data_IF_288553478501
#
_entry.id   IF_288553478501
#
_cell.length_a   1.000
_cell.length_b   1.000
_cell.length_c   1.000
_cell.angle_alpha   90.00
_cell.angle_beta   90.00
_cell.angle_gamma   90.00
#
_symmetry.space_group_name_H-M   'P 1'
#
loop_
_entity.id
_entity.type
_entity.pdbx_description
1 polymer ?
#
# COMPACT_ATOMS: atom_id res chain seq x y z
N UNK A 1 31.69 60.91 -22.33
CA UNK A 1 31.32 59.53 -21.74
C UNK A 1 30.09 59.53 -21.22
N UNK A 2 29.71 58.95 -22.05
CA UNK A 2 27.66 57.53 -21.59
C UNK A 2 28.85 56.59 -21.89
N UNK A 3 28.34 55.76 -20.37
CA UNK A 3 28.54 54.33 -20.30
C UNK A 3 27.17 54.07 -20.50
N UNK A 4 26.77 53.22 -21.50
CA UNK A 4 25.39 52.01 -21.89
C UNK A 4 25.72 51.11 -21.10
N UNK A 5 25.39 51.04 -20.04
CA UNK A 5 24.18 49.79 -19.11
C UNK A 5 24.06 48.96 -20.07
N UNK A 6 24.87 47.75 -20.32
CA UNK A 6 24.11 46.52 -21.31
C UNK A 6 22.86 45.94 -20.17
N UNK A 7 21.54 46.77 -20.12
CA UNK A 7 20.39 45.79 -19.79
C UNK A 7 20.49 44.09 -20.44
N UNK A 8 20.99 43.04 -19.69
CA UNK A 8 20.28 41.54 -20.29
C UNK A 8 18.87 41.82 -20.08
N UNK A 9 17.88 40.93 -20.67
CA UNK A 9 16.48 40.49 -20.48
C UNK A 9 16.81 38.96 -19.20
N UNK A 10 16.57 39.39 -18.09
CA UNK A 10 16.04 38.30 -17.40
C UNK A 10 15.03 37.53 -17.63
N UNK A 11 15.38 36.97 -18.57
CA UNK A 11 13.89 35.83 -19.39
C UNK A 11 13.92 34.18 -19.11
N UNK A 12 13.14 33.83 -18.44
CA UNK A 12 13.32 32.03 -18.43
C UNK A 12 14.06 31.90 -17.23
N UNK A 13 13.39 31.94 -15.94
CA UNK A 13 12.98 30.59 -15.31
C UNK A 13 12.12 30.63 -14.05
N UNK A 14 10.47 31.74 -13.94
CA UNK A 14 9.37 31.34 -13.21
C UNK A 14 9.04 29.54 -14.21
N UNK A 15 9.81 28.89 -13.61
CA UNK A 15 9.35 27.52 -13.46
C UNK A 15 8.82 27.13 -12.59
N UNK A 16 7.52 27.60 -12.41
CA UNK A 16 6.51 27.07 -11.23
C UNK A 16 6.93 25.29 -11.24
N UNK A 17 7.68 24.84 -10.07
CA UNK A 17 8.00 23.92 -9.87
C UNK A 17 6.52 22.65 -10.31
N UNK A 18 6.51 22.43 -11.27
CA UNK A 18 6.02 21.37 -11.44
C UNK A 18 6.36 19.76 -10.39
N UNK A 19 5.11 19.99 -9.26
CA UNK A 19 5.33 18.91 -8.48
C UNK A 19 5.40 17.69 -9.06
N UNK A 20 7.01 16.88 -8.64
CA UNK A 20 7.17 15.74 -9.33
C UNK A 20 5.91 14.78 -9.42
N UNK A 21 5.61 14.50 -10.25
CA UNK A 21 4.16 13.94 -10.61
C UNK A 21 4.09 12.51 -9.94
N UNK A 22 5.17 11.83 -9.72
CA UNK A 22 5.70 10.54 -8.64
C UNK A 22 4.76 10.38 -7.26
N UNK A 23 4.95 12.09 -7.11
CA UNK A 23 5.33 11.97 -5.08
C UNK A 23 4.05 12.57 -5.36
N UNK A 24 3.58 13.53 -5.70
CA UNK A 24 2.03 14.08 -5.82
C UNK A 24 0.88 12.70 -5.80
N UNK A 25 1.16 11.89 -6.79
CA UNK A 25 -0.03 10.47 -6.98
C UNK A 25 0.43 9.79 -5.85
N UNK A 26 1.67 9.41 -5.44
CA UNK A 26 1.85 8.30 -4.38
C UNK A 26 1.18 9.04 -2.92
N UNK A 27 1.20 9.92 -2.78
CA UNK A 27 0.67 10.67 -1.46
C UNK A 27 -0.69 10.79 -1.32
N UNK A 28 -1.06 11.31 -2.75
CA UNK A 28 -2.87 11.68 -3.32
C UNK A 28 -2.98 10.03 -3.49
N UNK A 29 -3.17 9.21 -3.65
CA UNK A 29 -3.26 7.86 -3.24
C UNK A 29 -3.57 7.34 -2.18
N UNK A 30 -2.03 7.28 -1.35
CA UNK A 30 -2.37 6.88 0.44
C UNK A 30 -2.83 7.68 0.93
N UNK A 31 -3.47 9.01 0.96
CA UNK A 31 -4.37 9.57 1.41
C UNK A 31 -5.70 9.55 1.21
N UNK A 32 -6.21 9.23 -0.05
CA UNK A 32 -7.14 9.52 -0.80
C UNK A 32 -8.01 7.58 -0.53
N UNK A 33 -7.05 7.08 -1.12
CA UNK A 33 -7.80 5.44 -0.91
C UNK A 33 -7.37 4.28 0.01
N UNK A 34 -7.85 4.45 1.33
CA UNK A 34 -7.69 2.99 2.43
C UNK A 34 -7.23 2.00 1.54
N UNK A 35 -6.16 1.31 2.42
CA UNK A 35 -6.54 -0.07 1.61
C UNK A 35 -7.47 -1.06 2.55
N UNK A 36 -8.18 -1.69 1.48
CA UNK A 36 -9.17 -2.90 1.94
C UNK A 36 -9.22 -3.95 1.47
N UNK A 37 -9.42 -4.95 2.18
CA UNK A 37 -9.32 -6.47 1.61
C UNK A 37 -10.39 -7.02 1.48
N UNK A 38 -11.49 -6.66 2.41
CA UNK A 38 -12.93 -6.82 2.33
C UNK A 38 -13.47 -6.69 0.73
N UNK A 39 -12.90 -5.47 0.01
CA UNK A 39 -13.77 -4.62 -1.24
C UNK A 39 -13.88 -5.79 -2.42
N UNK A 40 -12.40 -7.25 -2.80
CA UNK A 40 -12.41 -8.09 -3.65
C UNK A 40 -13.70 -8.96 -3.35
N UNK A 41 -14.16 -9.20 -1.78
CA UNK A 41 -15.53 -10.10 -1.52
C UNK A 41 -16.60 -9.64 -1.82
N UNK A 42 -16.73 -8.22 -1.44
CA UNK A 42 -18.06 -7.66 -1.87
C UNK A 42 -17.92 -7.47 -3.60
N UNK A 43 -17.61 -7.01 -4.38
CA UNK A 43 -16.99 -6.84 -5.40
C UNK A 43 -17.69 -8.85 -6.14
N UNK A 44 -17.18 -9.57 -5.72
CA UNK A 44 -17.15 -11.17 -6.07
C UNK A 44 -18.57 -11.55 -5.87
N UNK A 45 -18.81 -11.26 -4.77
CA UNK A 45 -20.93 -11.43 -4.41
C UNK A 45 -21.43 -10.39 -5.64
N UNK A 46 -21.03 -9.90 -6.37
CA UNK A 46 -21.95 -8.87 -6.77
C UNK A 46 -22.57 -7.55 -6.25
N UNK A 47 -21.84 -7.01 -5.17
CA UNK A 47 -22.34 -5.85 -4.73
C UNK A 47 -21.92 -4.77 -5.54
N UNK A 48 -22.96 -3.91 -6.17
CA UNK A 48 -22.27 -2.96 -7.69
C UNK A 48 -21.68 -1.42 -6.81
N UNK A 49 -21.36 -1.27 -5.28
CA UNK A 49 -21.19 -0.17 -5.04
C UNK A 49 -20.50 -0.46 -3.69
N UNK A 50 -19.03 -0.31 -3.45
CA UNK A 50 -18.05 -0.34 -2.62
C UNK A 50 -18.19 1.33 -2.18
N UNK A 51 -18.70 1.75 -0.99
CA UNK A 51 -18.82 2.99 -0.83
C UNK A 51 -17.26 3.80 -1.39
N UNK A 52 -16.98 4.72 -1.62
CA UNK A 52 -15.47 5.31 -2.37
C UNK A 52 -14.66 5.77 -1.04
N UNK A 53 -15.46 6.12 0.24
CA UNK A 53 -14.20 6.15 1.50
C UNK A 53 -13.83 4.67 1.85
N UNK A 54 -14.46 3.68 1.76
CA UNK A 54 -14.32 2.05 1.82
C UNK A 54 -12.91 1.80 1.46
N UNK A 55 -12.33 2.48 0.54
CA UNK A 55 -11.00 2.24 0.03
C UNK A 55 -11.03 1.31 -1.30
N UNK A 56 -9.55 0.40 -1.21
CA UNK A 56 -9.84 -0.47 -2.53
C UNK A 56 -8.61 -1.85 -1.80
N UNK A 57 -8.61 -2.29 -2.95
CA UNK A 57 -7.67 -3.56 -2.69
C UNK A 57 -6.07 -3.41 -3.02
N UNK A 58 -5.54 -3.95 -3.02
CA UNK A 58 -4.07 -3.54 -3.41
C UNK A 58 -3.60 -3.20 -4.82
N UNK A 59 -4.44 -3.65 -5.72
CA UNK A 59 -3.90 -3.83 -7.01
C UNK A 59 -5.00 -2.72 -7.84
N UNK A 60 -6.03 -2.48 -7.29
CA UNK A 60 -6.60 -1.02 -7.42
C UNK A 60 -5.91 0.48 -6.96
N UNK A 61 -5.21 -0.09 -5.71
CA UNK A 61 -4.80 1.23 -5.29
C UNK A 61 -2.76 1.19 -6.15
N UNK A 62 -2.66 0.47 -6.94
CA UNK A 62 -2.00 0.35 -7.76
C UNK A 62 -2.13 1.07 -9.20
N UNK A 63 -3.24 0.75 -9.57
CA UNK A 63 -3.71 1.23 -10.54
C UNK A 63 -4.68 3.03 -10.53
N UNK A 64 -4.86 2.99 -9.38
CA UNK A 64 -5.03 4.54 -9.02
C UNK A 64 -3.52 5.52 -9.30
N UNK A 65 -2.72 4.76 -8.37
CA UNK A 65 -1.57 5.96 -8.17
C UNK A 65 -0.31 5.94 -9.94
N UNK A 66 -1.13 4.79 -10.61
CA UNK A 66 -0.39 5.19 -11.72
C UNK A 66 -1.17 6.05 -12.75
N UNK A 67 -2.24 5.60 -12.65
CA UNK A 67 -3.24 6.80 -13.64
C UNK A 67 -3.11 8.30 -13.08
N UNK A 68 -2.96 8.30 -11.73
CA UNK A 68 -2.33 9.93 -11.08
C UNK A 68 -1.50 10.76 -11.38
N UNK A 69 -0.55 10.00 -11.60
CA UNK A 69 1.10 9.94 -12.45
C UNK A 69 1.22 10.15 -13.62
N UNK A 70 0.38 9.23 -14.69
CA UNK A 70 0.27 9.93 -15.89
C UNK A 70 -0.41 11.12 -15.91
N UNK A 71 -1.93 11.01 -15.47
CA UNK A 71 -2.55 12.57 -15.45
C UNK A 71 -1.83 13.65 -15.32
N UNK A 72 -0.88 13.60 -14.60
CA UNK A 72 0.41 14.82 -13.71
C UNK A 72 1.35 14.56 -15.40
N UNK A 73 1.58 13.81 -16.21
CA UNK A 73 2.83 14.08 -17.11
C UNK A 73 3.70 12.58 -16.90
N UNK A 74 3.54 11.67 -16.30
CA UNK A 74 4.59 10.49 -15.98
C UNK A 74 3.99 9.85 -17.33
N UNK A 75 5.52 9.32 -18.03
CA UNK A 75 4.54 7.84 -19.24
C UNK A 75 4.35 6.85 -18.60
N UNK A 76 3.44 6.10 -19.52
CA UNK A 76 2.54 4.73 -19.13
C UNK A 76 3.05 4.20 -18.16
N UNK A 77 2.38 3.77 -17.25
CA UNK A 77 2.96 2.81 -15.98
C UNK A 77 3.27 1.39 -16.90
N UNK A 78 4.39 0.32 -16.49
CA UNK A 78 4.33 -0.92 -16.53
C UNK A 78 4.22 -1.24 -15.11
N UNK A 79 2.97 -2.45 -15.35
CA UNK A 79 2.32 -3.19 -13.94
C UNK A 79 3.35 -4.49 -14.01
N UNK A 80 4.38 -4.29 -13.07
CA UNK A 80 4.75 -5.95 -12.58
C UNK A 80 4.85 -6.50 -11.75
N UNK A 81 4.67 -7.91 -11.62
CA UNK A 81 3.33 -8.80 -10.81
C UNK A 81 4.50 -9.72 -9.84
N UNK A 82 4.52 -9.97 -8.80
CA UNK A 82 4.84 -11.09 -7.60
C UNK A 82 3.89 -11.71 -7.04
N UNK A 83 3.28 -12.99 -7.43
CA UNK A 83 2.32 -13.84 -7.30
C UNK A 83 0.93 -13.30 -7.30
N UNK A 84 0.54 -12.36 -6.24
CA UNK A 84 -0.27 -12.02 -5.61
C UNK A 84 -0.57 -10.25 -5.64
N UNK A 85 1.00 -9.90 -5.72
CA UNK A 85 0.98 -8.35 -5.90
C UNK A 85 1.49 -7.67 -7.04
N UNK A 86 0.77 -6.50 -6.79
CA UNK A 86 1.11 -5.57 -8.28
C UNK A 86 2.00 -4.37 -8.19
N UNK A 87 2.72 -3.91 -8.37
CA UNK A 87 3.34 -2.35 -8.42
C UNK A 87 3.42 -1.75 -9.49
N UNK A 88 3.38 -0.53 -9.84
CA UNK A 88 3.81 0.13 -11.02
C UNK A 88 5.06 0.88 -11.23
N UNK A 89 5.23 0.35 -12.47
CA UNK A 89 6.89 0.84 -13.15
C UNK A 89 6.58 1.75 -14.54
N UNK A 90 7.65 2.41 -13.85
CA UNK A 90 7.46 3.79 -15.06
C UNK A 90 9.08 3.68 -15.84
N UNK A 91 9.12 3.67 -16.41
CA UNK A 91 10.37 3.90 -18.01
C UNK A 91 10.64 5.16 -17.79
N UNK A 92 11.76 6.38 -17.84
CA UNK A 92 11.65 7.33 -18.62
C UNK A 92 13.45 7.48 -19.10
N UNK A 93 13.65 8.36 -19.87
CA UNK A 93 15.02 9.19 -19.75
C UNK A 93 16.39 8.81 -18.51
N UNK A 94 15.40 9.27 -17.47
CA UNK A 94 16.39 9.25 -16.11
C UNK A 94 16.18 8.01 -15.33
N UNK A 95 15.35 7.29 -16.11
CA UNK A 95 15.94 5.97 -15.51
C UNK A 95 14.28 4.82 -15.24
N UNK A 96 14.13 3.81 -14.11
CA UNK A 96 13.36 3.39 -13.39
C UNK A 96 12.89 4.42 -12.17
N UNK A 97 11.17 4.26 -12.62
CA UNK A 97 10.74 4.70 -10.86
C UNK A 97 9.60 3.82 -10.65
N UNK A 98 9.45 3.27 -9.25
CA UNK A 98 8.50 2.53 -8.85
C UNK A 98 7.47 3.07 -8.09
N UNK A 99 6.47 2.34 -8.56
CA UNK A 99 5.21 3.28 -6.91
C UNK A 99 4.37 1.95 -6.42
N UNK A 100 4.07 1.75 -5.37
CA UNK A 100 3.63 1.06 -4.81
C UNK A 100 3.10 1.56 -3.69
N UNK A 101 1.78 2.24 -3.57
CA UNK A 101 0.99 2.21 -2.20
C UNK A 101 1.06 1.15 -1.01
N UNK A 102 0.61 -0.24 -1.18
CA UNK A 102 0.15 -1.35 -0.28
C UNK A 102 1.50 -1.38 0.39
N UNK A 103 2.99 -1.19 0.28
CA UNK A 103 4.11 -1.13 1.25
C UNK A 103 4.20 0.46 1.78
N UNK A 104 3.38 1.69 1.59
CA UNK A 104 3.06 2.47 2.48
C UNK A 104 4.57 3.30 2.38
N UNK A 105 5.20 3.35 1.38
CA UNK A 105 6.74 4.35 0.69
C UNK A 105 6.05 5.42 0.57
N UNK A 106 6.63 6.58 1.29
CA UNK A 106 6.18 8.22 1.06
C UNK A 106 7.04 8.95 0.28
N UNK A 107 7.97 8.27 -0.45
CA UNK A 107 8.52 8.95 -1.76
C UNK A 107 9.01 7.59 -2.66
N UNK A 108 9.12 8.07 -4.06
CA UNK A 108 9.32 7.24 -5.02
C UNK A 108 10.36 6.71 -5.36
N UNK A 109 10.36 5.28 -5.55
CA UNK A 109 11.84 4.78 -5.36
C UNK A 109 12.13 4.75 -7.05
N UNK A 110 13.31 5.21 -7.19
CA UNK A 110 14.15 5.44 -8.35
C UNK A 110 15.39 5.09 -8.35
N UNK A 111 15.70 4.62 -9.70
CA UNK A 111 16.86 3.66 -10.06
C UNK A 111 17.71 4.78 -11.13
N UNK A 112 18.48 5.38 -11.26
CA UNK A 112 19.04 6.76 -12.22
C UNK A 112 19.41 5.69 -13.59
N UNK A 113 19.48 6.30 -14.70
CA UNK A 113 20.23 5.38 -15.80
C UNK A 113 21.18 5.16 -15.83
N UNK A 114 22.09 6.04 -14.88
CA UNK A 114 23.69 5.69 -14.59
C UNK A 114 23.49 4.34 -13.74
N UNK A 115 23.05 4.00 -13.21
CA UNK A 115 22.67 3.13 -12.30
C UNK A 115 22.10 1.74 -12.93
N UNK A 116 21.01 2.04 -13.56
CA UNK A 116 20.30 1.03 -14.61
C UNK A 116 21.72 0.54 -15.37
N UNK A 117 22.40 1.48 -15.99
CA UNK A 117 23.43 1.19 -16.79
C UNK A 117 24.67 0.26 -16.29
N UNK A 118 24.82 0.45 -14.80
CA UNK A 118 26.15 -0.51 -14.34
C UNK A 118 25.41 -1.76 -14.00
N UNK A 119 24.25 -2.48 -14.06
CA UNK A 119 23.40 -3.20 -14.01
C UNK A 119 23.36 -3.51 -12.23
N UNK A 120 23.42 -3.15 -11.54
CA UNK A 120 23.34 -3.07 -10.00
C UNK A 120 23.29 -2.05 -9.17
N UNK A 121 21.88 -1.36 -8.14
CA UNK A 121 22.03 -0.51 -7.69
C UNK A 121 20.80 -0.76 -6.76
N UNK A 122 20.73 -0.10 -5.00
CA UNK A 122 19.73 -0.25 -4.23
C UNK A 122 19.73 1.02 -3.43
N UNK A 123 18.59 1.52 -3.16
CA UNK A 123 18.15 2.58 -2.63
C UNK A 123 17.36 2.34 -1.74
N UNK A 124 16.69 3.09 -0.67
CA UNK A 124 15.97 3.47 0.61
C UNK A 124 15.21 4.64 0.94
N UNK A 125 13.88 3.99 0.83
CA UNK A 125 13.18 5.46 1.31
C UNK A 125 12.09 5.59 2.24
N UNK A 126 11.72 6.39 3.04
CA UNK A 126 11.11 6.30 4.02
C UNK A 126 9.34 5.86 4.19
N UNK A 127 8.54 5.18 4.67
CA UNK A 127 7.61 4.54 4.59
C UNK A 127 6.94 5.00 5.84
N UNK A 128 5.72 4.52 5.87
CA UNK A 128 4.75 4.74 7.57
C UNK A 128 4.45 3.15 7.97
N UNK A 129 3.94 2.88 9.30
CA UNK A 129 3.92 4.37 10.09
C UNK A 129 5.26 4.53 10.56
N UNK A 130 5.17 5.75 11.03
CA UNK A 130 6.38 6.31 12.07
C UNK A 130 5.60 5.87 13.75
N UNK A 131 7.19 4.94 14.06
CA UNK A 131 6.70 4.48 15.49
C UNK A 131 7.64 5.29 16.64
N UNK A 132 7.53 4.86 17.18
CA UNK A 132 8.45 5.63 18.83
C UNK A 132 9.49 4.59 19.19
N UNK A 133 10.70 5.00 19.47
CA UNK A 133 11.45 4.12 20.08
C UNK A 133 11.91 4.30 22.05
N UNK A 134 12.21 3.31 22.78
CA UNK A 134 12.58 3.53 23.98
C UNK A 134 12.87 5.08 24.44
N UNK A 135 13.70 5.75 23.47
CA UNK A 135 13.69 7.08 23.96
C UNK A 135 12.89 7.90 22.93
N UNK A 136 12.09 7.81 22.89
CA UNK A 136 10.79 8.70 22.40
C UNK A 136 11.12 8.95 20.85
N UNK A 137 12.44 8.49 20.18
CA UNK A 137 12.90 9.28 18.67
C UNK A 137 11.99 8.61 17.86
N UNK A 138 11.46 9.23 16.29
CA UNK A 138 10.99 9.01 15.47
C UNK A 138 11.91 7.95 14.76
N UNK A 139 10.88 6.68 14.43
CA UNK A 139 11.73 5.64 13.58
C UNK A 139 10.48 5.52 12.02
N UNK A 140 10.55 5.89 10.98
CA UNK A 140 9.65 6.09 10.15
C UNK A 140 10.11 4.27 9.75
N UNK A 141 8.63 3.28 9.11
CA UNK A 141 9.33 2.01 8.34
C UNK A 141 10.07 2.32 7.13
N UNK A 142 10.63 1.19 6.59
CA UNK A 142 11.64 1.49 5.55
C UNK A 142 11.36 0.52 4.00
N UNK A 143 11.86 1.47 3.06
CA UNK A 143 11.27 0.51 2.26
C UNK A 143 12.36 0.54 1.40
N UNK A 144 13.13 -0.54 1.19
CA UNK A 144 14.35 -0.90 0.34
C UNK A 144 14.62 -1.53 -1.15
N UNK A 145 14.91 -1.23 -1.98
CA UNK A 145 14.73 -1.30 -3.24
C UNK A 145 15.92 -1.46 -3.64
N UNK A 146 16.11 -2.89 -4.43
CA UNK A 146 17.57 -3.30 -5.15
C UNK A 146 16.93 -3.55 -6.86
N UNK A 147 17.98 -2.98 -7.04
CA UNK A 147 17.62 -3.10 -8.98
C UNK A 147 18.81 -4.21 -9.32
N UNK A 148 18.21 -5.23 -10.43
CA UNK A 148 19.59 -6.11 -10.81
C UNK A 148 19.24 -6.09 -12.46
N UNK A 149 20.32 -6.48 -13.14
CA UNK A 149 20.39 -6.64 -14.16
C UNK A 149 20.59 -8.19 -14.53
N UNK A 150 19.83 -8.81 -15.41
CA UNK A 150 19.69 -10.24 -16.21
C UNK A 150 19.94 -10.01 -17.26
N UNK A 151 20.20 -11.50 -17.98
CA UNK A 151 20.30 -11.68 -19.37
C UNK A 151 18.49 -11.20 -19.88
N UNK A 152 17.68 -11.67 -18.76
CA UNK A 152 16.42 -11.45 -19.45
C UNK A 152 15.76 -10.21 -19.24
N UNK A 153 16.27 -9.08 -19.02
CA UNK A 153 15.74 -8.05 -18.48
C UNK A 153 16.21 -7.35 -17.06
N UNK A 154 15.49 -7.27 -16.14
CA UNK A 154 16.01 -6.86 -14.81
C UNK A 154 14.82 -7.76 -13.51
N UNK A 155 15.80 -7.47 -12.49
CA UNK A 155 14.47 -7.76 -11.28
C UNK A 155 14.59 -6.50 -9.93
N UNK A 156 13.64 -5.66 -9.59
CA UNK A 156 13.55 -5.07 -8.93
C UNK A 156 13.15 -5.75 -7.27
N UNK A 157 13.65 -5.99 -6.35
CA UNK A 157 13.58 -6.74 -5.54
C UNK A 157 12.84 -5.28 -4.31
N UNK A 158 11.82 -5.57 -3.79
CA UNK A 158 10.94 -4.63 -2.82
C UNK A 158 11.38 -5.09 -1.52
N UNK A 159 11.74 -4.64 -0.14
CA UNK A 159 11.84 -4.68 1.31
C UNK A 159 11.50 -3.67 2.35
N UNK A 160 10.31 -4.09 2.82
CA UNK A 160 9.69 -3.15 3.19
C UNK A 160 9.40 -3.86 4.79
N UNK A 161 10.16 -2.63 5.74
CA UNK A 161 10.42 -3.06 7.02
C UNK A 161 9.75 -2.02 8.09
N UNK A 162 9.04 -2.75 9.05
CA UNK A 162 8.70 -1.98 10.20
C UNK A 162 9.43 -1.85 11.46
N UNK A 163 9.45 -0.22 11.67
CA UNK A 163 10.17 -0.53 13.46
C UNK A 163 9.50 -1.22 14.58
N UNK A 164 10.22 -1.66 15.07
CA UNK A 164 9.45 -2.91 16.21
C UNK A 164 9.70 -2.27 17.58
N UNK A 165 8.60 -1.58 18.58
CA UNK A 165 9.25 -0.61 19.60
C UNK A 165 9.43 -1.77 20.73
N UNK A 166 8.71 -2.95 20.88
CA UNK A 166 9.47 -3.92 21.64
C UNK A 166 10.77 -4.43 21.44
N UNK A 167 11.15 -4.94 20.33
CA UNK A 167 12.06 -5.28 19.67
C UNK A 167 13.61 -4.74 19.50
N UNK A 168 13.30 -2.96 19.89
CA UNK A 168 14.49 -1.98 19.26
C UNK A 168 15.26 -2.41 17.88
N UNK A 169 14.32 -2.71 17.22
CA UNK A 169 14.95 -3.05 15.33
C UNK A 169 14.06 -2.85 14.07
N UNK A 170 14.47 -2.84 13.28
CA UNK A 170 13.34 -3.07 12.05
C UNK A 170 13.28 -4.15 11.76
N UNK A 171 12.08 -4.96 11.17
CA UNK A 171 11.02 -6.47 11.42
C UNK A 171 10.79 -6.29 9.77
N UNK A 172 11.61 -7.08 8.95
CA UNK A 172 10.79 -7.23 7.39
C UNK A 172 9.26 -7.50 8.01
N UNK A 173 8.79 -7.06 7.02
CA UNK A 173 6.83 -7.16 6.96
C UNK A 173 6.38 -7.75 5.69
N UNK A 174 7.08 -7.35 4.62
CA UNK A 174 6.88 -7.25 3.08
C UNK A 174 7.68 -7.50 2.25
N UNK A 175 8.29 -8.64 1.25
CA UNK A 175 9.00 -8.67 0.11
C UNK A 175 8.65 -9.15 -0.82
N UNK A 176 9.46 -8.19 -2.40
CA UNK A 176 8.72 -8.34 -3.49
C UNK A 176 9.64 -8.77 -4.21
N UNK A 177 9.33 -9.49 -5.16
CA UNK A 177 10.71 -9.67 -6.32
C UNK A 177 9.68 -9.43 -8.04
N UNK A 178 9.88 -8.31 -7.90
CA UNK A 178 9.19 -7.32 -9.64
C UNK A 178 10.06 -7.91 -11.04
N UNK A 179 9.82 -8.83 -11.30
CA UNK A 179 10.36 -9.48 -12.54
C UNK A 179 10.17 -8.37 -14.09
N UNK A 180 11.07 -8.03 -14.42
CA UNK A 180 10.61 -7.28 -16.05
C UNK A 180 9.76 -8.21 -16.81
N UNK A 181 10.18 -9.26 -16.87
CA UNK A 181 9.27 -10.25 -17.64
C UNK A 181 7.56 -11.07 -17.03
N UNK A 182 7.59 -10.61 -15.68
CA UNK A 182 6.33 -10.95 -15.23
C UNK A 182 5.24 -9.86 -15.11
N UNK A 183 4.83 -9.45 -16.25
CA UNK A 183 3.44 -8.16 -16.78
C UNK A 183 2.49 -8.28 -15.97
N UNK A 184 1.73 -7.68 -15.29
CA UNK A 184 0.83 -7.98 -14.74
C UNK A 184 -0.56 -8.29 -16.28
N UNK A 185 -1.19 -8.86 -16.00
CA UNK A 185 -2.67 -9.16 -16.49
C UNK A 185 -4.30 -9.25 -16.28
N UNK A 186 -4.81 -7.92 -16.11
CA UNK A 186 -6.07 -8.13 -15.24
C UNK A 186 -6.72 -9.73 -15.61
N UNK A 187 -6.93 -9.72 -16.68
CA UNK A 187 -8.10 -10.72 -17.21
C UNK A 187 -7.59 -12.22 -16.89
N UNK A 188 -6.40 -12.48 -17.20
CA UNK A 188 -5.78 -13.66 -16.30
C UNK A 188 -5.56 -13.88 -14.61
N UNK A 189 -5.46 -12.94 -13.77
CA UNK A 189 -5.38 -12.62 -12.88
C UNK A 189 -6.78 -13.06 -12.13
N UNK A 190 -7.58 -12.51 -12.45
CA UNK A 190 -9.29 -13.04 -12.09
C UNK A 190 -10.10 -13.97 -12.73
N UNK A 191 -9.43 -14.35 -13.09
CA UNK A 191 -9.84 -15.76 -14.29
C UNK A 191 -10.12 -16.59 -12.88
N UNK A 192 -9.57 -16.75 -11.83
CA UNK A 192 -10.16 -18.16 -10.91
C UNK A 192 -10.34 -17.06 -9.25
N UNK A 193 -11.41 -15.86 -9.61
CA UNK A 193 -11.73 -15.23 -8.46
C UNK A 193 -11.80 -15.90 -7.08
N UNK A 194 -12.38 -16.72 -6.82
CA UNK A 194 -12.84 -17.37 -5.80
C UNK A 194 -11.36 -17.95 -4.95
N UNK A 195 -10.73 -18.81 -5.64
CA UNK A 195 -9.25 -19.02 -5.79
C UNK A 195 -8.39 -17.97 -5.27
N UNK A 196 -8.36 -16.86 -5.61
CA UNK A 196 -7.31 -15.31 -5.25
C UNK A 196 -8.16 -15.22 -4.02
N UNK A 197 -9.25 -14.85 -3.78
CA UNK A 197 -9.64 -14.60 -2.57
C UNK A 197 -10.01 -15.60 -1.10
N UNK A 198 -9.49 -16.50 -1.33
CA UNK A 198 -9.43 -18.21 -0.35
C UNK A 198 -8.41 -18.22 -0.13
N UNK A 199 -7.22 -17.42 -0.93
CA UNK A 199 -5.93 -18.14 -0.74
C UNK A 199 -5.24 -18.38 0.68
N UNK A 200 -4.33 -19.07 0.93
CA UNK A 200 -3.72 -19.30 2.27
C UNK A 200 -3.19 -18.04 3.04
N UNK A 201 -2.49 -17.47 2.23
CA UNK A 201 -1.57 -15.86 2.86
C UNK A 201 -3.39 -15.32 3.24
N UNK A 202 -4.12 -15.15 2.60
CA UNK A 202 -5.42 -14.51 3.35
C UNK A 202 -6.11 -15.33 4.56
N UNK A 203 -5.80 -14.49 5.56
CA UNK A 203 -5.69 -14.59 7.32
C UNK A 203 -6.61 -13.98 8.27
N UNK A 204 -6.76 -12.72 7.27
CA UNK A 204 -8.09 -12.18 7.45
C UNK A 204 -8.45 -11.00 6.29
N UNK A 205 -9.52 -10.15 6.81
CA UNK A 205 -9.86 -9.06 6.33
C UNK A 205 -9.54 -7.82 7.18
N UNK A 206 -9.01 -6.69 6.25
CA UNK A 206 -8.61 -5.65 7.31
C UNK A 206 -9.04 -4.29 5.64
N UNK A 207 -9.50 -3.06 6.43
CA UNK A 207 -9.02 -2.17 6.46
C UNK A 207 -8.13 -0.86 7.33
N UNK A 208 -7.16 -0.46 6.32
CA UNK A 208 -6.05 0.39 6.69
C UNK A 208 -5.95 1.78 6.02
N UNK A 209 -6.09 2.71 7.00
CA UNK A 209 -5.87 3.92 6.45
C UNK A 209 -4.54 4.48 6.69
N UNK A 210 -4.12 5.47 5.68
CA UNK A 210 -2.68 6.46 6.22
C UNK A 210 -3.19 7.52 6.55
N UNK A 211 -2.34 8.02 7.57
CA UNK A 211 -2.84 9.47 7.82
C UNK A 211 -1.11 10.51 7.44
N UNK A 212 -0.92 10.67 6.22
CA UNK A 212 0.02 10.71 6.06
C UNK A 212 0.94 12.13 6.48
N UNK A 213 0.11 13.28 6.58
CA UNK A 213 0.79 14.37 7.80
C UNK A 213 1.38 13.88 9.17
N UNK A 214 0.58 13.17 9.47
CA UNK A 214 0.91 12.53 10.85
C UNK A 214 2.10 11.33 10.83
N UNK A 215 2.14 11.01 9.76
CA UNK A 215 3.02 9.55 9.49
C UNK A 215 2.32 8.26 10.11
N UNK A 216 1.06 8.45 10.67
CA UNK A 216 -0.15 7.45 11.19
C UNK A 216 -0.71 6.55 10.29
N UNK A 217 -1.13 4.99 10.23
CA UNK A 217 -1.55 4.37 10.36
C UNK A 217 -2.98 3.79 11.61
N UNK A 218 -4.31 3.47 10.69
CA UNK A 218 -5.08 3.03 11.55
C UNK A 218 -5.59 1.83 10.64
N UNK A 219 -5.45 0.66 11.16
CA UNK A 219 -6.45 -0.37 10.80
C UNK A 219 -7.30 -1.27 11.71
N UNK A 220 -8.32 -1.34 11.23
CA UNK A 220 -9.51 -2.44 11.00
C UNK A 220 -9.38 -3.86 10.98
N UNK A 221 -9.50 -4.88 11.47
CA UNK A 221 -8.63 -5.99 10.84
C UNK A 221 -9.78 -7.37 12.27
N UNK A 222 -10.40 -8.25 10.89
CA UNK A 222 -11.07 -9.49 11.09
C UNK A 222 -10.43 -10.71 10.79
N UNK A 223 -9.83 -11.31 12.02
CA UNK A 223 -9.16 -12.45 11.56
C UNK A 223 -10.04 -13.88 11.05
N UNK A 224 -9.81 -14.13 10.18
CA UNK A 224 -10.45 -15.29 9.48
C UNK A 224 -10.19 -17.05 10.46
N UNK A 225 -9.54 -17.20 11.07
CA UNK A 225 -9.34 -18.55 11.89
C UNK A 225 -11.06 -18.69 12.37
N UNK A 226 -10.95 -20.11 11.83
CA UNK A 226 -11.98 -20.51 12.97
C UNK A 226 -13.29 -20.26 12.01
N UNK A 227 -13.53 -19.58 11.15
CA UNK A 227 -14.64 -19.34 9.99
C UNK A 227 -15.62 -20.89 9.64
N UNK A 228 -15.15 -21.70 9.53
CA UNK A 228 -15.74 -22.98 9.30
C UNK A 228 -16.56 -23.37 10.59
N UNK A 229 -16.11 -22.98 12.08
CA UNK A 229 -16.99 -23.25 13.19
C UNK A 229 -17.86 -22.93 13.83
N UNK A 230 -17.77 -20.87 13.33
CA UNK A 230 -18.55 -20.35 13.97
C UNK A 230 -18.72 -19.16 12.98
N UNK A 231 -19.68 -18.44 13.61
CA UNK A 231 -20.07 -16.84 12.55
C UNK A 231 -19.11 -15.70 13.08
N UNK A 232 -18.71 -14.99 12.80
CA UNK A 232 -17.92 -13.83 13.56
C UNK A 232 -18.96 -12.52 13.84
N UNK A 233 -18.47 -11.83 15.00
CA UNK A 233 -19.48 -10.83 15.27
C UNK A 233 -18.29 -9.47 15.65
N UNK A 234 -19.34 -8.34 15.89
CA UNK A 234 -18.54 -7.52 16.68
C UNK A 234 -17.45 -7.35 17.22
N UNK A 235 -17.08 -8.14 18.22
CA UNK A 235 -16.10 -8.33 19.37
C UNK A 235 -14.93 -9.14 18.55
N UNK A 236 -14.99 -9.84 17.18
CA UNK A 236 -13.99 -10.08 16.60
C UNK A 236 -13.16 -9.31 16.30
N UNK A 237 -13.63 -8.29 15.99
CA UNK A 237 -12.82 -7.48 15.28
C UNK A 237 -11.86 -6.38 16.05
N UNK A 238 -10.67 -7.01 15.65
CA UNK A 238 -9.38 -5.88 16.60
C UNK A 238 -8.84 -4.96 15.53
N UNK A 239 -8.45 -3.70 16.50
CA UNK A 239 -7.91 -2.74 16.43
C UNK A 239 -6.44 -2.69 15.94
N UNK A 240 -5.48 -1.85 15.35
CA UNK A 240 -3.88 -1.53 15.23
C UNK A 240 -4.19 -0.34 14.98
N UNK A 241 -3.09 0.43 15.95
CA UNK A 241 -2.62 1.74 15.73
C UNK A 241 -1.34 1.80 15.33
N UNK A 242 -0.68 3.48 14.92
CA UNK A 242 0.54 2.92 14.69
C UNK A 242 1.63 2.43 14.72
N UNK A 243 1.78 2.57 16.38
CA UNK A 243 2.57 2.08 17.22
C UNK A 243 2.80 0.68 17.07
N UNK A 244 1.70 0.00 16.41
CA UNK A 244 1.21 -1.48 16.40
C UNK A 244 0.74 -2.43 17.43
N UNK A 245 0.15 -1.51 18.25
CA UNK A 245 -0.61 -2.12 19.21
C UNK A 245 -1.62 -2.56 18.85
N UNK A 246 -2.19 -4.03 19.03
CA UNK A 246 -3.57 -4.66 18.98
C UNK A 246 -4.54 -4.05 20.44
N UNK A 247 -5.73 -3.88 19.86
CA UNK A 247 -7.03 -3.75 21.08
C UNK A 247 -8.04 -4.09 20.39
N UNK A 248 -8.84 -4.49 21.65
CA UNK A 248 -10.39 -5.16 20.95
C UNK A 248 -10.92 -4.06 20.27
N UNK A 249 -12.08 -4.08 19.91
CA UNK A 249 -13.29 -3.50 19.28
C UNK A 249 -14.09 -2.50 20.26
N UNK A 250 -13.30 -1.47 20.48
CA UNK A 250 -13.78 -0.26 21.19
C UNK A 250 -13.63 0.80 20.32
N UNK A 251 -15.07 1.33 20.49
CA UNK A 251 -15.97 2.42 19.92
C UNK A 251 -15.23 4.02 20.32
N UNK A 252 -14.97 4.00 21.34
CA UNK A 252 -14.17 5.35 21.77
C UNK A 252 -12.42 5.20 21.42
N UNK A 253 -12.19 4.26 20.89
CA UNK A 253 -10.86 3.90 20.81
C UNK A 253 -10.21 5.26 19.69
N UNK A 254 -9.05 5.95 19.67
CA UNK A 254 -8.47 7.14 18.79
C UNK A 254 -8.49 6.08 17.47
N UNK A 255 -8.15 4.60 16.94
CA UNK A 255 -8.18 4.15 15.67
C UNK A 255 -9.38 4.50 15.34
N UNK A 256 -10.69 4.01 15.80
CA UNK A 256 -12.10 4.68 14.89
C UNK A 256 -12.14 5.89 14.48
N UNK A 257 -11.62 6.77 15.29
CA UNK A 257 -11.60 7.94 14.62
C UNK A 257 -10.78 8.74 13.79
N UNK A 258 -9.56 8.24 13.71
CA UNK A 258 -8.62 7.64 12.85
C UNK A 258 -8.96 7.63 11.44
N UNK A 259 -10.00 6.16 11.75
CA UNK A 259 -10.31 5.83 10.20
C UNK A 259 -11.40 6.25 10.30
N UNK A 260 -12.72 7.02 10.93
CA UNK A 260 -13.74 7.81 10.40
C UNK A 260 -13.43 9.26 10.03
N UNK A 261 -11.95 9.42 9.94
CA UNK A 261 -11.72 11.07 9.27
C UNK A 261 -10.91 10.20 8.10
N UNK A 262 -10.02 9.22 7.49
CA UNK A 262 -9.65 9.09 6.52
C UNK A 262 -10.36 8.23 5.42
N UNK A 263 -11.35 7.77 6.17
CA UNK A 263 -12.58 7.09 5.37
C UNK A 263 -14.09 7.58 5.35
N UNK A 264 -14.47 8.60 5.93
CA UNK A 264 -16.03 9.34 5.86
C UNK A 264 -16.81 8.12 6.65
N UNK A 265 -16.71 6.86 6.71
CA UNK A 265 -17.30 5.99 7.29
C UNK A 265 -17.22 5.88 8.60
N UNK A 266 -18.64 5.42 9.60
CA UNK A 266 -18.63 5.16 10.90
C UNK A 266 -18.04 3.92 11.03
N UNK A 267 -17.52 3.53 12.43
CA UNK A 267 -17.26 1.91 12.95
C UNK A 267 -18.53 1.24 12.49
N UNK A 268 -19.50 1.40 12.75
CA UNK A 268 -20.86 0.37 12.51
C UNK A 268 -20.30 -0.02 10.99
N UNK A 269 -20.37 0.67 9.85
CA UNK A 269 -20.53 0.82 8.62
C UNK A 269 -18.87 0.00 8.36
N UNK A 270 -18.10 0.22 8.94
CA UNK A 270 -16.57 -0.46 8.34
C UNK A 270 -16.99 -1.84 9.19
N UNK A 271 -17.65 -2.20 10.21
CA UNK A 271 -17.72 -3.38 11.28
C UNK A 271 -18.96 -3.97 10.22
N UNK A 272 -19.56 -3.80 9.95
CA UNK A 272 -20.11 -4.44 9.26
C UNK A 272 -20.10 -4.87 7.83
N UNK A 273 -19.72 -4.08 6.90
CA UNK A 273 -18.88 -4.40 5.67
C UNK A 273 -17.50 -4.91 5.79
N UNK A 274 -16.70 -5.52 6.96
CA UNK A 274 -15.67 -6.44 7.23
C UNK A 274 -16.39 -8.33 7.79
N UNK A 275 -17.79 -8.26 8.67
CA UNK A 275 -18.39 -8.98 8.87
C UNK A 275 -19.11 -9.97 7.13
N UNK A 276 -19.26 -8.86 6.75
CA UNK A 276 -20.15 -9.16 5.41
C UNK A 276 -19.17 -9.88 4.14
N UNK A 277 -17.75 -9.17 4.31
CA UNK A 277 -16.71 -10.45 3.92
C UNK A 277 -16.35 -11.35 4.26
N UNK A 278 -16.15 -11.31 5.30
CA UNK A 278 -15.63 -13.16 6.51
C UNK A 278 -16.95 -13.61 5.91
N UNK A 279 -18.45 -13.63 6.20
CA UNK A 279 -19.57 -14.19 5.29
C UNK A 279 -19.13 -14.79 4.04
N UNK A 280 -19.09 -14.06 2.90
CA UNK A 280 -18.52 -14.70 1.58
C UNK A 280 -17.70 -15.58 1.74
N UNK A 281 -16.65 -14.72 2.66
CA UNK A 281 -15.11 -16.41 2.68
C UNK A 281 -15.94 -17.38 2.97
N UNK A 282 -16.48 -17.46 4.04
CA UNK A 282 -17.29 -18.81 4.36
C UNK A 282 -18.19 -19.33 3.53
N UNK A 283 -18.41 -19.13 2.69
CA UNK A 283 -19.51 -19.14 1.49
C UNK A 283 -18.38 -19.66 0.28
N UNK A 284 -17.69 -19.25 0.47
CA UNK A 284 -16.69 -19.97 -1.28
C UNK A 284 -15.32 -20.70 -0.55
N UNK A 285 -14.88 -20.38 0.41
CA UNK A 285 -13.66 -21.43 1.08
C UNK A 285 -14.18 -22.92 1.23
N UNK A 286 -13.50 -23.31 1.66
CA UNK A 286 -13.41 -24.95 1.42
C UNK A 286 -13.32 -24.94 3.37
N UNK A 287 -14.72 -25.58 3.60
CA UNK A 287 -14.79 -25.34 5.20
C UNK A 287 -13.99 -26.67 5.69
N UNK A 288 -12.60 -27.39 5.07
CA UNK A 288 -11.94 -28.42 5.36
C UNK A 288 -10.53 -27.66 5.79
N UNK A 289 -10.90 -26.58 5.42
CA UNK A 289 -9.44 -25.74 5.23
C UNK A 289 -9.12 -24.96 6.91
N UNK A 290 -7.67 -25.57 7.25
CA UNK A 290 -7.62 -24.87 8.37
C UNK A 290 -6.63 -22.99 8.17
N UNK A 291 -7.61 -21.99 8.02
CA UNK A 291 -6.73 -20.70 8.03
C UNK A 291 -5.77 -20.72 9.00
N UNK A 292 -4.61 -20.55 8.92
CA UNK A 292 -3.70 -20.25 10.11
C UNK A 292 -4.14 -18.58 10.67
N UNK A 293 -3.64 -18.73 12.23
CA UNK A 293 -4.33 -17.76 12.77
C UNK A 293 -3.32 -16.28 12.37
N UNK A 294 -4.23 -15.52 12.95
CA UNK A 294 -4.13 -14.01 12.44
C UNK A 294 -2.94 -13.60 14.18
N UNK A 295 -1.99 -13.23 13.64
CA UNK A 295 -1.06 -12.21 14.86
C UNK A 295 -1.65 -11.18 15.43
N UNK A 296 -2.11 -11.59 16.52
CA UNK A 296 -2.47 -10.39 17.42
C UNK A 296 -1.88 -9.80 18.58
N UNK A 297 -0.44 -10.06 18.65
CA UNK A 297 0.83 -9.68 19.08
C UNK A 297 1.17 -7.91 19.10
N UNK A 298 1.67 -7.19 19.50
CA UNK A 298 2.55 -5.89 19.46
C UNK A 298 3.44 -6.10 18.80
N UNK A 299 3.49 -5.49 17.83
CA UNK A 299 5.14 -5.33 16.80
C UNK A 299 5.11 -4.37 16.60
#
# INVERSE_FOLDING_TARGET
MIEISSTEPLDNADRTLIADPYTAALRGTLAAIPYNSATAFHAHAGETATPPGMGAACILQTHDVARRAEAAGAPPATFLQDERHVAAVFHDDDGIVVLDPYILHVEPIRFSAASISAGFATTAVDAVPVRRDRNGELRPARLSATFKRSPGGYVIRLSYSKFSPTKDQYVLSRHFSLRSDSIFGLSAFTKDMSALLTDPEQTSVSIRAVLPEQGRTAEAILPLHGFAERDFTESDVWLRDAQGRMSSNHRGSEVWRDLEEATGETPENITAYLLTAAMIYGQIADRTRDVAEYSVVNE
#
